data_IF_967661241489
#
_entry.id   IF_967661241489
#
_cell.length_a   1.000
_cell.length_b   1.000
_cell.length_c   1.000
_cell.angle_alpha   90.00
_cell.angle_beta   90.00
_cell.angle_gamma   90.00
#
_symmetry.space_group_name_H-M   'P 1'
#
loop_
_entity.id
_entity.type
_entity.pdbx_description
1 polymer ?
#
# COMPACT_ATOMS: atom_id res chain seq x y z
N UNK A 1 -8.51 -4.81 -19.04
CA UNK A 1 -8.39 -4.55 -16.87
C UNK A 1 -7.13 -3.24 -16.86
N UNK A 2 -6.29 -3.02 -18.30
CA UNK A 2 -4.69 -2.42 -18.23
C UNK A 2 -5.32 -1.25 -18.07
N UNK A 3 -6.26 -0.23 -17.72
CA UNK A 3 -6.23 0.95 -17.89
C UNK A 3 -6.06 1.36 -16.41
N UNK A 4 -7.03 0.37 -15.05
CA UNK A 4 -6.95 0.62 -13.54
C UNK A 4 -5.45 -0.19 -13.35
N UNK A 5 -5.12 -0.98 -13.75
CA UNK A 5 -3.51 -1.43 -13.40
C UNK A 5 -2.42 -0.48 -13.70
N UNK A 6 -2.46 0.21 -14.58
CA UNK A 6 -1.58 1.24 -15.47
C UNK A 6 -2.13 2.53 -14.16
N UNK A 7 -3.28 2.83 -14.11
CA UNK A 7 -3.64 4.12 -12.92
C UNK A 7 -3.39 4.12 -11.58
N UNK A 8 -3.41 2.44 -11.11
CA UNK A 8 -2.80 2.17 -9.53
C UNK A 8 -1.37 1.86 -9.56
N UNK A 9 -0.12 1.70 -10.50
CA UNK A 9 0.86 1.63 -10.48
C UNK A 9 1.44 3.22 -10.67
N UNK A 10 1.20 3.83 -11.32
CA UNK A 10 1.17 5.44 -11.69
C UNK A 10 0.78 5.95 -10.01
N UNK A 11 -0.23 5.62 -9.43
CA UNK A 11 -0.25 5.83 -7.93
C UNK A 11 0.59 5.75 -7.07
N UNK A 12 1.02 4.43 -7.59
CA UNK A 12 2.00 4.00 -6.05
C UNK A 12 3.34 4.51 -6.21
N UNK A 13 3.61 4.57 -7.94
CA UNK A 13 4.85 5.41 -7.93
C UNK A 13 4.71 6.56 -7.01
N UNK A 14 3.79 8.00 -7.48
CA UNK A 14 3.89 9.12 -6.94
C UNK A 14 4.19 8.80 -5.48
N UNK A 15 3.03 7.85 -4.99
CA UNK A 15 3.16 7.71 -3.26
C UNK A 15 4.32 7.54 -3.18
N UNK A 16 5.12 6.74 -3.24
CA UNK A 16 6.79 6.35 -3.09
C UNK A 16 7.89 7.47 -3.62
N UNK A 17 7.76 8.35 -4.55
CA UNK A 17 8.55 9.50 -4.92
C UNK A 17 8.11 10.38 -3.23
N UNK A 18 6.95 11.01 -3.15
CA UNK A 18 6.44 11.33 -2.52
C UNK A 18 7.33 11.05 -0.71
N UNK A 19 7.03 10.09 -0.49
CA UNK A 19 7.62 9.35 0.27
C UNK A 19 8.89 9.60 1.18
N UNK A 20 9.68 9.35 -0.66
CA UNK A 20 11.19 9.79 -0.49
C UNK A 20 11.40 11.26 -0.46
N UNK A 21 10.63 11.90 -0.81
CA UNK A 21 10.84 13.36 -0.82
C UNK A 21 10.88 14.01 0.47
N UNK A 22 9.84 13.55 1.73
CA UNK A 22 9.18 13.68 2.68
C UNK A 22 9.19 12.84 3.56
N UNK A 23 10.07 11.59 3.42
CA UNK A 23 10.82 11.03 4.64
C UNK A 23 10.55 11.64 6.10
N UNK A 24 11.15 12.65 6.41
CA UNK A 24 11.65 12.99 7.43
C UNK A 24 10.38 13.87 8.61
N UNK A 25 9.60 14.20 7.16
CA UNK A 25 7.81 14.47 8.76
C UNK A 25 6.93 13.53 8.61
N UNK A 26 7.09 12.57 7.58
CA UNK A 26 6.32 11.28 7.57
C UNK A 26 6.86 10.31 8.94
N UNK A 27 7.90 10.14 9.20
CA UNK A 27 8.32 9.45 10.24
C UNK A 27 8.05 10.00 11.22
N UNK A 28 7.66 11.57 11.72
CA UNK A 28 7.86 12.12 12.92
C UNK A 28 5.83 11.96 13.05
N UNK A 29 4.97 11.69 11.94
CA UNK A 29 3.75 11.28 11.90
C UNK A 29 3.59 10.31 11.88
N UNK A 30 4.19 9.26 11.44
CA UNK A 30 4.02 7.76 11.74
C UNK A 30 3.92 7.93 13.52
N UNK A 31 4.84 8.16 14.37
CA UNK A 31 5.31 8.16 15.45
C UNK A 31 3.92 8.49 15.97
N UNK A 32 3.00 9.42 15.91
CA UNK A 32 1.62 9.35 16.20
C UNK A 32 0.68 8.53 16.05
N UNK A 33 0.43 8.72 14.37
CA UNK A 33 -0.71 7.71 13.79
C UNK A 33 0.12 6.99 12.81
N UNK A 34 0.31 5.54 13.25
CA UNK A 34 0.27 4.31 12.00
C UNK A 34 -0.48 3.58 11.94
N UNK A 35 -0.55 3.05 10.92
CA UNK A 35 -1.68 1.51 10.88
C UNK A 35 -0.24 0.51 10.10
N UNK A 36 -1.13 -0.53 10.68
CA UNK A 36 -0.16 -1.92 10.54
C UNK A 36 -0.81 -2.47 9.03
N UNK A 37 0.61 -2.65 8.40
CA UNK A 37 0.23 -3.28 6.95
C UNK A 37 0.80 -4.83 6.56
N UNK A 38 -0.32 -5.70 6.17
CA UNK A 38 -0.55 -6.83 5.94
C UNK A 38 1.30 -7.72 5.76
N UNK A 39 1.86 -6.95 5.80
CA UNK A 39 3.53 -6.90 4.83
C UNK A 39 4.38 -7.11 6.24
N UNK A 40 3.69 -6.68 7.53
CA UNK A 40 4.13 -6.70 9.00
C UNK A 40 4.60 -5.37 9.11
N UNK A 41 4.83 -4.21 7.77
CA UNK A 41 5.45 -3.17 8.45
C UNK A 41 4.06 -1.86 9.00
N UNK A 42 4.33 -0.77 8.19
CA UNK A 42 3.26 0.18 9.09
C UNK A 42 3.25 1.09 8.12
N UNK A 43 2.21 1.89 8.18
CA UNK A 43 1.68 3.03 7.17
C UNK A 43 1.48 3.90 7.97
N UNK A 44 1.37 5.31 6.66
CA UNK A 44 0.42 6.73 7.73
C UNK A 44 -1.10 5.86 7.48
N UNK A 45 -1.87 6.81 7.91
CA UNK A 45 -3.04 6.83 8.16
C UNK A 45 -4.04 6.61 6.67
N UNK A 46 -4.93 5.87 6.62
CA UNK A 46 -5.57 6.34 5.17
C UNK A 46 -6.16 7.16 4.61
N UNK A 47 -6.70 8.34 5.33
CA UNK A 47 -6.75 9.71 5.11
C UNK A 47 -5.87 10.24 4.65
N UNK A 48 -4.29 10.21 4.89
CA UNK A 48 -3.26 11.43 5.02
C UNK A 48 -2.78 10.28 3.38
N UNK A 49 -3.04 8.88 3.67
CA UNK A 49 -2.38 8.51 1.95
C UNK A 49 -3.19 8.95 0.43
N UNK A 50 -4.86 8.84 0.95
CA UNK A 50 -6.01 9.31 0.23
C UNK A 50 -5.71 10.82 -0.34
N UNK A 51 -5.23 11.62 1.28
CA UNK A 51 -5.55 13.40 1.25
C UNK A 51 -4.37 13.92 -0.07
N UNK A 52 -2.83 12.65 0.23
CA UNK A 52 -1.63 12.92 -0.57
C UNK A 52 -1.84 12.61 -2.16
N UNK A 53 -2.33 11.31 -2.59
CA UNK A 53 -2.67 10.76 -3.74
C UNK A 53 -3.82 11.85 -4.65
N UNK A 54 -4.39 12.21 -4.06
CA UNK A 54 -5.79 13.03 -4.42
C UNK A 54 -4.87 14.49 -4.71
N UNK A 55 -4.14 14.58 -4.09
CA UNK A 55 -3.66 16.11 -4.50
C UNK A 55 -2.13 15.57 -5.06
N UNK A 56 -1.73 14.71 -5.78
CA UNK A 56 -0.84 13.96 -6.73
C UNK A 56 -1.18 13.92 -7.99
N UNK A 57 -2.49 13.24 -7.81
CA UNK A 57 -3.39 12.56 -8.97
C UNK A 57 -4.86 13.17 -8.84
N UNK A 58 -4.90 14.66 -9.41
CA UNK A 58 -6.44 14.80 -9.26
C UNK A 58 -7.11 13.95 -9.99
N UNK A 59 -6.78 13.14 -11.30
CA UNK A 59 -7.92 12.12 -11.76
C UNK A 59 -8.44 11.12 -10.55
N UNK A 60 -7.62 10.90 -9.80
CA UNK A 60 -8.59 10.31 -8.53
C UNK A 60 -9.52 10.20 -8.08
N UNK A 61 -9.79 11.88 -7.82
CA UNK A 61 -11.12 12.51 -7.06
C UNK A 61 -12.24 11.61 -8.44
N UNK A 62 -12.24 12.29 -9.36
CA UNK A 62 -13.18 11.12 -10.21
C UNK A 62 -13.79 10.10 -9.44
N UNK A 63 -12.58 9.41 -9.20
CA UNK A 63 -13.34 7.98 -9.03
C UNK A 63 -13.51 7.69 -7.13
N UNK A 64 -12.49 9.07 -6.43
CA UNK A 64 -13.20 8.62 -4.97
C UNK A 64 -14.77 8.53 -4.42
N UNK A 65 -15.48 9.56 -5.59
CA UNK A 65 -16.74 10.17 -5.05
C UNK A 65 -17.76 8.68 -5.28
N UNK A 66 -17.33 7.89 -6.63
CA UNK A 66 -18.21 6.44 -6.62
C UNK A 66 -18.07 5.28 -5.44
N UNK A 67 -16.58 5.42 -5.45
CA UNK A 67 -15.89 4.53 -4.63
C UNK A 67 -16.52 4.78 -3.21
N UNK A 68 -16.69 6.13 -2.43
CA UNK A 68 -16.84 6.44 -1.47
C UNK A 68 -18.31 6.51 -1.44
N UNK A 69 -18.97 6.16 -2.17
CA UNK A 69 -20.26 6.43 -1.97
C UNK A 69 -20.82 4.48 -1.83
N UNK A 70 -19.89 3.29 -2.76
CA UNK A 70 -20.40 2.44 -2.56
C UNK A 70 -19.65 1.61 -0.96
N UNK A 71 -18.29 1.82 -0.57
CA UNK A 71 -17.28 1.67 0.86
C UNK A 71 -16.98 3.32 1.10
N UNK A 72 -17.51 3.56 2.29
CA UNK A 72 -16.66 4.52 3.36
C UNK A 72 -15.72 4.03 4.06
N UNK A 73 -15.22 2.96 3.97
CA UNK A 73 -14.27 2.04 4.51
C UNK A 73 -12.96 3.03 4.02
N UNK A 74 -12.07 3.67 4.51
CA UNK A 74 -10.84 4.42 4.28
C UNK A 74 -9.80 3.46 3.99
N UNK A 75 -9.52 2.70 5.16
CA UNK A 75 -8.73 1.55 5.04
C UNK A 75 -8.92 0.22 3.73
N UNK A 76 -10.04 0.09 2.72
CA UNK A 76 -10.52 -0.88 1.84
C UNK A 76 -10.20 -0.14 0.77
N UNK A 77 -10.79 1.11 0.50
CA UNK A 77 -10.22 2.29 -0.15
C UNK A 77 -8.54 2.22 -0.80
N UNK A 78 -8.07 2.22 0.54
CA UNK A 78 -6.39 2.21 0.52
C UNK A 78 -5.99 1.11 -0.20
N UNK A 79 -6.46 -0.30 -0.17
CA UNK A 79 -6.55 -1.90 -0.52
C UNK A 79 -6.66 -1.96 -1.74
N UNK A 80 -7.96 -1.12 -2.64
CA UNK A 80 -8.87 -1.55 -3.75
C UNK A 80 -7.27 -0.41 -5.07
N UNK A 81 -6.70 0.56 -4.03
CA UNK A 81 -5.65 1.38 -4.73
C UNK A 81 -4.15 0.67 -4.88
N UNK A 82 -4.02 -0.28 -4.14
CA UNK A 82 -2.67 -1.00 -4.36
C UNK A 82 -1.90 -0.04 -3.20
N UNK A 83 -2.10 0.53 -2.39
CA UNK A 83 -1.33 1.18 -1.08
C UNK A 83 -1.46 0.96 0.06
N UNK A 84 -1.58 -0.43 0.54
CA UNK A 84 -1.74 -1.34 1.65
C UNK A 84 -0.59 -2.05 2.23
N UNK A 85 0.84 -0.87 1.84
CA UNK A 85 1.80 -2.12 2.39
C UNK A 85 2.63 -0.51 3.04
N UNK A 86 3.97 -1.39 3.66
CA UNK A 86 4.74 -0.15 3.83
C UNK A 86 5.31 0.52 2.86
N UNK A 87 5.55 1.52 2.51
CA UNK A 87 6.26 2.73 2.11
C UNK A 87 7.60 2.39 2.34
N UNK A 88 8.65 2.34 3.47
CA UNK A 88 9.62 2.85 3.79
C UNK A 88 10.11 1.49 2.93
N UNK A 89 9.89 0.12 3.47
CA UNK A 89 9.88 -1.55 3.29
C UNK A 89 9.99 -1.11 1.35
N UNK A 90 9.22 -0.59 1.04
CA UNK A 90 9.17 -0.83 -0.23
C UNK A 90 10.40 0.38 -1.08
N UNK A 91 10.59 1.29 -0.58
CA UNK A 91 11.86 2.15 -1.18
C UNK A 91 13.30 1.83 -0.70
N UNK A 92 13.16 1.17 0.31
CA UNK A 92 14.65 -0.05 0.60
C UNK A 92 14.82 -1.37 0.17
N UNK A 93 13.81 -1.60 0.05
CA UNK A 93 13.76 -2.92 -1.32
C UNK A 93 13.82 -2.74 -3.03
N UNK A 94 14.50 -1.67 -3.34
CA UNK A 94 14.33 -0.74 -4.39
C UNK A 94 13.41 -1.17 -5.66
N UNK A 95 12.02 -0.80 -5.09
CA UNK A 95 10.46 -0.01 -6.34
C UNK A 95 10.24 -1.28 -6.72
N UNK A 96 10.37 -2.76 -6.25
CA UNK A 96 10.02 -3.90 -6.84
C UNK A 96 8.64 -4.06 -6.81
N UNK A 97 7.31 -3.81 -7.50
CA UNK A 97 6.57 -4.30 -6.53
C UNK A 97 6.31 -5.98 -6.80
N UNK A 98 6.10 -6.58 -5.25
CA UNK A 98 6.05 -7.87 -5.36
C UNK A 98 4.40 -7.90 -5.64
N UNK A 99 4.96 -8.72 -6.90
CA UNK A 99 3.36 -9.18 -7.16
C UNK A 99 3.56 -10.30 -6.28
N UNK A 100 1.97 -10.06 -5.51
CA UNK A 100 1.53 -11.65 -4.48
C UNK A 100 1.58 -12.49 -5.10
N UNK A 101 2.64 -13.50 -5.17
CA UNK A 101 2.63 -14.69 -6.21
C UNK A 101 2.01 -15.46 -4.99
N UNK A 102 0.74 -16.50 -6.06
CA UNK A 102 -0.03 -17.26 -4.99
C UNK A 102 1.00 -18.52 -4.56
N UNK A 103 2.35 -18.32 -4.20
CA UNK A 103 3.01 -20.02 -4.00
C UNK A 103 2.20 -20.59 -2.81
N UNK A 104 1.60 -21.14 -3.25
CA UNK A 104 1.23 -22.39 -2.29
C UNK A 104 2.45 -23.33 -2.10
N UNK A 105 3.15 -22.87 -0.60
CA UNK A 105 3.51 -24.00 -0.09
C UNK A 105 3.30 -24.04 1.22
N UNK A 106 2.80 -24.73 1.62
CA UNK A 106 2.33 -25.37 3.06
C UNK A 106 3.23 -26.28 3.49
N UNK A 107 4.12 -25.80 4.58
CA UNK A 107 5.12 -26.98 4.68
C UNK A 107 4.42 -28.11 5.66
N UNK A 108 4.57 -28.95 5.15
CA UNK A 108 4.19 -29.97 5.37
C UNK A 108 4.96 -30.91 6.39
N UNK A 109 4.52 -31.02 7.59
CA UNK A 109 6.07 -31.95 8.80
C UNK A 109 6.68 -32.31 8.18
N UNK A 110 8.11 -32.43 9.05
CA UNK A 110 9.05 -33.40 9.28
C UNK A 110 9.23 -34.55 9.03
N UNK A 111 9.27 -35.43 8.24
CA UNK A 111 8.86 -36.73 8.94
C UNK A 111 10.59 -37.20 9.61
N UNK A 112 9.50 -37.90 10.52
CA UNK A 112 10.28 -38.55 11.84
C UNK A 112 11.20 -40.05 11.77
N UNK A 113 12.43 -39.94 11.15
CA UNK A 113 13.12 -41.51 10.91
C UNK A 113 13.59 -41.74 12.25
N UNK A 114 12.81 -43.58 11.87
CA UNK A 114 12.65 -44.54 12.86
C UNK A 114 13.68 -44.60 14.68
N UNK A 115 12.85 -44.66 15.66
CA UNK A 115 13.81 -46.07 16.65
C UNK A 115 12.40 -46.65 16.48
#
# INVERSE_FOLDING_TARGET
MAFFENFTAVIRQKWLDYVQSNRGWLTLQMQQTSVRTPDGGRRPSSFLVLGVINALEPKLSNLMVPFYQLNSDEDALVEVLGLNFDPEMALDNGGAPQTIDASDDTPLLPDVPGL
#
